data_IF_999569294298
#
_entry.id   IF_999569294298
#
_cell.length_a   1.000
_cell.length_b   1.000
_cell.length_c   1.000
_cell.angle_alpha   90.00
_cell.angle_beta   90.00
_cell.angle_gamma   90.00
#
_symmetry.space_group_name_H-M   'P 1'
#
loop_
_entity.id
_entity.type
_entity.pdbx_description
1 polymer ?
#
# COMPACT_ATOMS: atom_id res chain seq x y z
N UNK A 1 -50.73 -42.58 -23.30
CA UNK A 1 -49.05 -43.16 -23.24
C UNK A 1 -48.34 -41.71 -23.18
N UNK A 2 -48.15 -41.27 -21.90
CA UNK A 2 -46.85 -41.18 -20.91
C UNK A 2 -45.56 -41.08 -21.91
N UNK A 3 -44.27 -39.75 -21.95
CA UNK A 3 -44.12 -39.70 -20.75
C UNK A 3 -43.68 -37.56 -21.05
N UNK A 4 -44.47 -36.80 -20.18
CA UNK A 4 -43.28 -35.51 -20.83
C UNK A 4 -43.28 -34.81 -19.34
N UNK A 5 -41.77 -34.39 -18.89
CA UNK A 5 -41.70 -34.25 -17.50
C UNK A 5 -41.04 -35.45 -16.88
N UNK A 6 -39.58 -35.33 -17.01
CA UNK A 6 -38.58 -35.80 -16.01
C UNK A 6 -36.85 -35.59 -15.78
N UNK A 7 -37.14 -34.44 -17.30
CA UNK A 7 -35.38 -34.62 -17.73
C UNK A 7 -34.78 -33.15 -17.39
N UNK A 8 -35.18 -32.08 -17.21
CA UNK A 8 -34.66 -30.73 -17.14
C UNK A 8 -34.16 -30.49 -15.49
N UNK A 9 -34.68 -30.84 -14.44
CA UNK A 9 -34.04 -30.52 -13.08
C UNK A 9 -32.76 -31.36 -13.14
N UNK A 10 -32.36 -32.36 -13.65
CA UNK A 10 -31.13 -33.23 -13.23
C UNK A 10 -30.11 -32.47 -14.34
N UNK A 11 -30.34 -31.79 -15.44
CA UNK A 11 -29.46 -31.45 -15.95
C UNK A 11 -28.93 -29.66 -15.39
N UNK A 12 -29.94 -29.08 -15.28
CA UNK A 12 -29.87 -27.55 -14.67
C UNK A 12 -29.10 -28.29 -13.22
N UNK A 13 -29.60 -28.98 -12.45
CA UNK A 13 -28.90 -29.27 -10.95
C UNK A 13 -27.42 -29.50 -11.32
N UNK A 14 -26.75 -30.48 -12.22
CA UNK A 14 -25.89 -30.87 -12.91
C UNK A 14 -24.79 -29.53 -12.85
N UNK A 15 -25.58 -29.23 -14.13
CA UNK A 15 -24.37 -27.54 -14.47
C UNK A 15 -24.21 -26.45 -13.26
N UNK A 16 -25.37 -26.54 -12.38
CA UNK A 16 -25.29 -25.35 -11.27
C UNK A 16 -24.21 -26.09 -10.44
N UNK A 17 -24.42 -27.78 -9.83
CA UNK A 17 -23.50 -28.26 -9.11
C UNK A 17 -21.93 -28.11 -9.48
N UNK A 18 -21.92 -28.04 -11.23
CA UNK A 18 -20.59 -28.11 -11.90
C UNK A 18 -19.80 -26.63 -11.51
N UNK A 19 -20.70 -25.43 -12.05
CA UNK A 19 -20.18 -24.51 -11.70
C UNK A 19 -19.87 -24.15 -10.12
N UNK A 20 -20.77 -24.31 -9.25
CA UNK A 20 -20.53 -24.54 -8.13
C UNK A 20 -19.34 -25.07 -7.19
N UNK A 21 -18.82 -26.16 -7.91
CA UNK A 21 -17.68 -26.77 -7.69
C UNK A 21 -16.47 -26.32 -8.31
N UNK A 22 -16.70 -25.59 -9.90
CA UNK A 22 -15.80 -24.34 -10.20
C UNK A 22 -15.35 -23.35 -9.35
N UNK A 23 -16.25 -22.72 -8.74
CA UNK A 23 -16.25 -21.20 -8.10
C UNK A 23 -16.02 -22.03 -6.99
N UNK A 24 -15.84 -23.10 -6.09
CA UNK A 24 -15.24 -23.48 -5.02
C UNK A 24 -13.87 -23.39 -4.86
N UNK A 25 -13.17 -24.28 -5.90
CA UNK A 25 -12.01 -24.09 -6.54
C UNK A 25 -11.28 -23.05 -7.05
N UNK A 26 -11.69 -22.06 -7.76
CA UNK A 26 -11.21 -20.64 -7.61
C UNK A 26 -10.98 -20.00 -6.25
N UNK A 27 -11.92 -20.28 -5.38
CA UNK A 27 -11.95 -19.53 -4.07
C UNK A 27 -10.55 -20.03 -3.15
N UNK A 28 -10.64 -21.25 -3.55
CA UNK A 28 -9.12 -21.90 -2.51
C UNK A 28 -8.06 -21.79 -3.10
N UNK A 29 -8.00 -21.21 -4.52
CA UNK A 29 -7.01 -20.73 -4.94
C UNK A 29 -6.51 -19.78 -4.75
N UNK A 30 -7.72 -18.74 -4.53
CA UNK A 30 -7.34 -17.31 -4.80
C UNK A 30 -6.91 -16.88 -2.94
N UNK A 31 -7.89 -17.73 -1.93
CA UNK A 31 -7.19 -17.41 -0.48
C UNK A 31 -6.31 -18.42 -0.56
N UNK A 32 -5.50 -19.28 -0.34
CA UNK A 32 -4.01 -20.25 -0.55
C UNK A 32 -3.30 -18.82 -1.09
N UNK A 33 -3.51 -18.18 -2.24
CA UNK A 33 -2.56 -17.22 -3.04
C UNK A 33 -2.19 -15.89 -1.96
N UNK A 34 -3.83 -15.71 -1.59
CA UNK A 34 -3.63 -14.34 -0.77
C UNK A 34 -3.05 -14.60 0.73
N UNK A 35 -3.39 -15.92 1.17
CA UNK A 35 -2.43 -16.29 2.42
C UNK A 35 -1.08 -16.65 2.62
N UNK A 36 -0.33 -16.83 1.19
CA UNK A 36 0.92 -16.82 1.31
C UNK A 36 1.82 -15.52 0.85
N UNK A 37 1.01 -14.81 0.13
CA UNK A 37 1.37 -13.13 -0.50
C UNK A 37 1.47 -11.83 0.67
N UNK A 38 -0.07 -12.28 1.75
CA UNK A 38 0.02 -11.12 2.81
C UNK A 38 1.20 -11.13 3.56
N UNK A 39 1.70 -12.09 3.92
CA UNK A 39 3.26 -11.94 5.06
C UNK A 39 4.07 -11.16 4.00
N UNK A 40 4.51 -11.37 2.90
CA UNK A 40 5.55 -10.57 2.07
C UNK A 40 5.26 -9.30 1.86
N UNK A 41 4.02 -8.96 1.67
CA UNK A 41 3.72 -7.48 1.56
C UNK A 41 3.82 -6.72 2.77
N UNK A 42 3.50 -7.60 3.63
CA UNK A 42 4.07 -6.67 5.10
C UNK A 42 5.50 -6.16 5.01
N UNK A 43 5.91 -7.33 5.31
CA UNK A 43 7.69 -7.59 5.71
C UNK A 43 8.28 -6.13 4.68
N UNK A 44 7.70 -6.38 3.02
CA UNK A 44 8.34 -5.78 2.33
C UNK A 44 7.97 -3.97 2.29
N UNK A 45 7.04 -3.88 2.85
CA UNK A 45 6.05 -2.39 2.67
C UNK A 45 6.88 -1.78 4.56
N UNK A 46 7.05 -2.94 5.36
CA UNK A 46 8.14 -2.46 6.76
C UNK A 46 9.60 -1.69 6.31
N UNK A 47 9.76 -2.56 5.29
CA UNK A 47 11.52 -2.23 4.47
C UNK A 47 11.67 -1.13 3.47
N UNK A 48 10.31 -1.04 3.11
CA UNK A 48 9.78 -0.21 1.93
C UNK A 48 10.10 1.45 2.72
N UNK A 49 9.36 1.54 4.06
CA UNK A 49 9.40 2.51 4.76
C UNK A 49 10.74 3.14 5.39
N UNK A 50 11.21 2.16 5.93
CA UNK A 50 12.29 2.35 6.30
C UNK A 50 13.20 3.49 5.26
N UNK A 51 13.61 2.08 4.25
CA UNK A 51 14.32 3.03 2.94
C UNK A 51 13.99 4.21 2.64
N UNK A 52 12.14 4.07 3.00
CA UNK A 52 11.94 5.77 2.60
C UNK A 52 12.18 7.08 3.57
N UNK A 53 12.33 6.38 4.80
CA UNK A 53 12.47 7.51 5.83
C UNK A 53 14.19 7.45 5.45
N UNK A 54 15.30 6.59 4.99
CA UNK A 54 16.41 7.39 4.80
C UNK A 54 17.06 7.81 3.54
N UNK A 55 15.97 7.54 2.52
CA UNK A 55 15.81 8.48 1.39
C UNK A 55 15.44 10.22 1.42
N UNK A 56 14.73 9.81 2.43
CA UNK A 56 13.90 11.58 2.62
C UNK A 56 15.34 12.42 3.80
N UNK A 57 15.61 11.20 4.81
CA UNK A 57 16.69 12.30 5.19
C UNK A 57 18.64 11.64 5.39
N UNK A 58 18.74 11.55 4.62
CA UNK A 58 20.13 11.14 4.70
C UNK A 58 21.20 11.31 5.51
N UNK A 59 21.39 12.38 5.85
CA UNK A 59 22.18 12.98 6.77
C UNK A 59 22.07 12.49 8.17
N UNK A 60 21.10 12.15 8.36
CA UNK A 60 20.47 11.22 9.60
C UNK A 60 21.32 9.57 9.68
N UNK A 61 21.52 9.33 11.12
CA UNK A 61 21.81 8.01 11.11
C UNK A 61 21.32 7.25 12.73
N UNK A 62 20.11 8.08 12.85
CA UNK A 62 18.93 7.46 13.58
C UNK A 62 17.37 7.61 13.53
N UNK A 63 16.77 7.08 13.34
CA UNK A 63 14.96 7.57 12.86
C UNK A 63 14.07 6.63 14.34
N UNK A 64 13.59 7.65 14.72
CA UNK A 64 13.00 6.94 16.19
C UNK A 64 11.70 7.30 15.85
N UNK A 65 10.49 6.57 16.83
CA UNK A 65 9.37 6.80 16.08
C UNK A 65 8.60 7.97 17.12
N UNK A 66 7.52 8.74 16.98
CA UNK A 66 6.96 9.60 17.95
C UNK A 66 6.19 9.22 18.59
N UNK A 67 6.50 9.07 19.93
CA UNK A 67 5.29 8.71 21.04
C UNK A 67 3.87 9.51 21.02
N UNK A 68 3.08 8.46 20.73
CA UNK A 68 1.71 9.03 20.39
C UNK A 68 1.21 9.77 19.36
N UNK A 69 1.99 9.25 17.75
CA UNK A 69 2.08 10.06 17.14
C UNK A 69 1.69 8.96 15.98
N UNK A 70 1.18 7.95 15.21
CA UNK A 70 1.16 7.00 14.23
C UNK A 70 2.31 7.86 13.35
N UNK A 71 3.22 7.05 12.28
CA UNK A 71 3.35 7.48 10.93
C UNK A 71 4.67 8.30 11.53
N UNK A 72 4.78 9.07 12.64
CA UNK A 72 5.76 10.26 12.87
C UNK A 72 7.20 9.51 13.47
N UNK A 73 8.26 10.18 12.75
CA UNK A 73 9.61 9.86 13.37
C UNK A 73 10.62 11.28 13.81
N UNK A 74 11.32 11.34 14.32
CA UNK A 74 12.36 11.84 14.33
C UNK A 74 13.70 11.76 13.75
N UNK A 75 13.93 12.24 13.06
CA UNK A 75 15.09 11.57 12.57
C UNK A 75 16.79 12.83 13.31
N UNK A 76 17.58 11.82 13.86
CA UNK A 76 18.56 12.44 13.95
C UNK A 76 19.91 11.99 13.30
N UNK A 77 20.78 13.15 13.77
CA UNK A 77 22.44 13.01 13.86
C UNK A 77 23.79 12.99 14.54
N UNK A 78 24.33 11.88 15.23
CA UNK A 78 24.96 12.08 16.18
C UNK A 78 24.45 12.65 17.17
N UNK A 79 22.99 12.02 17.87
CA UNK A 79 22.18 13.15 18.71
C UNK A 79 21.28 13.75 18.55
N UNK A 80 21.61 14.76 17.65
CA UNK A 80 21.19 16.34 17.09
C UNK A 80 20.08 16.06 16.49
N UNK A 81 18.46 16.46 16.61
CA UNK A 81 17.80 16.34 16.22
C UNK A 81 18.01 17.51 14.70
N UNK A 82 17.94 16.66 13.62
CA UNK A 82 18.03 17.20 11.87
C UNK A 82 16.92 17.24 11.31
N UNK A 83 15.64 16.53 11.39
CA UNK A 83 14.34 16.77 10.76
C UNK A 83 13.22 15.79 11.45
N UNK A 84 12.14 16.14 11.42
CA UNK A 84 10.68 15.82 11.58
C UNK A 84 10.30 15.01 10.63
N UNK A 85 10.03 14.03 10.71
CA UNK A 85 9.27 12.98 9.29
C UNK A 85 8.19 12.90 9.82
N UNK A 86 6.65 13.72 9.02
CA UNK A 86 5.28 13.51 9.23
C UNK A 86 4.68 13.24 8.31
N UNK A 87 3.48 12.07 8.37
CA UNK A 87 2.45 11.56 7.25
C UNK A 87 1.79 12.92 6.75
N UNK A 88 1.59 12.55 5.71
CA UNK A 88 0.79 13.71 5.30
C UNK A 88 -0.53 12.72 3.66
N UNK A 89 -0.98 13.54 3.75
CA UNK A 89 -2.09 12.99 2.92
C UNK A 89 -2.60 13.90 1.89
N UNK A 90 -2.61 14.20 0.73
CA UNK A 90 -3.36 15.16 -0.46
C UNK A 90 -4.51 14.32 -1.41
N UNK A 91 -5.68 15.13 -1.79
CA UNK A 91 -6.21 14.79 -3.00
C UNK A 91 -5.54 14.57 -4.10
N UNK A 92 -5.34 13.50 -4.92
CA UNK A 92 -4.83 13.03 -6.36
C UNK A 92 -6.13 13.51 -7.02
N UNK A 93 -6.72 12.90 -8.70
CA UNK A 93 -7.24 12.63 -9.18
C UNK A 93 -7.82 10.95 -9.43
N UNK A 94 -7.08 10.08 -8.98
CA UNK A 94 -7.13 8.83 -9.00
C UNK A 94 -7.71 8.33 -7.56
N UNK A 95 -7.81 9.20 -6.44
CA UNK A 95 -7.99 9.25 -4.97
C UNK A 95 -7.37 9.78 -3.92
N UNK A 96 -7.00 9.81 -2.71
CA UNK A 96 -5.57 10.16 -1.72
C UNK A 96 -3.91 9.38 -2.22
N UNK A 97 -3.33 10.59 -2.06
CA UNK A 97 -1.88 10.50 -2.07
C UNK A 97 -1.44 10.64 -1.17
N UNK A 98 -1.06 9.53 -0.23
CA UNK A 98 0.11 9.38 0.72
C UNK A 98 1.40 9.86 0.45
N UNK A 99 2.34 10.00 1.46
CA UNK A 99 3.57 10.96 1.80
C UNK A 99 4.07 11.00 3.04
N UNK A 100 5.41 10.66 3.06
CA UNK A 100 5.82 11.37 4.17
C UNK A 100 6.66 12.73 4.04
N UNK A 101 6.67 13.46 4.85
CA UNK A 101 7.60 14.76 4.65
C UNK A 101 8.51 15.06 5.38
N UNK A 102 9.54 15.47 5.37
CA UNK A 102 10.79 16.14 6.08
C UNK A 102 10.65 17.69 6.60
N UNK A 103 10.61 17.58 7.68
CA UNK A 103 10.70 19.23 8.10
C UNK A 103 11.75 19.51 9.04
N UNK A 104 12.31 20.23 8.61
CA UNK A 104 13.63 20.76 9.54
C UNK A 104 13.31 21.31 10.75
N UNK A 105 14.64 21.37 12.05
CA UNK A 105 14.48 22.01 13.27
C UNK A 105 13.55 23.85 12.80
N UNK A 106 14.33 24.21 12.05
CA UNK A 106 13.70 25.48 11.62
C UNK A 106 12.07 25.83 10.62
N UNK A 107 11.69 24.65 10.93
CA UNK A 107 10.52 24.29 10.33
C UNK A 107 9.84 24.63 8.84
N UNK A 108 11.27 24.71 8.02
CA UNK A 108 11.15 24.35 6.75
C UNK A 108 11.07 23.51 6.10
N UNK A 109 10.34 22.83 5.05
CA UNK A 109 10.26 21.45 4.44
C UNK A 109 11.72 21.03 3.73
N UNK A 110 12.41 20.07 4.08
CA UNK A 110 13.19 19.88 3.38
C UNK A 110 13.29 18.73 2.20
N UNK A 111 12.88 17.89 2.36
CA UNK A 111 12.25 17.10 0.89
C UNK A 111 10.65 16.23 1.58
N UNK A 112 10.39 15.56 0.32
CA UNK A 112 8.86 14.69 0.56
C UNK A 112 9.34 13.25 -0.06
N UNK A 113 8.45 12.42 0.19
CA UNK A 113 8.37 11.27 -0.67
C UNK A 113 7.16 10.31 -0.44
N UNK A 114 6.23 9.88 -1.72
CA UNK A 114 5.13 9.09 -2.42
C UNK A 114 5.29 7.62 -1.97
N UNK A 115 4.32 7.53 -0.49
CA UNK A 115 4.39 6.06 0.02
C UNK A 115 3.27 5.57 -1.05
N UNK A 116 2.08 5.79 -0.99
CA UNK A 116 1.23 5.62 -2.20
C UNK A 116 0.59 6.47 -3.27
N UNK A 117 -0.10 6.05 -4.42
CA UNK A 117 -0.44 6.84 -5.23
C UNK A 117 -1.12 6.09 -6.18
N UNK A 118 -2.76 6.30 -6.40
CA UNK A 118 -3.38 6.03 -7.90
C UNK A 118 -3.24 6.60 -8.93
N UNK A 119 -2.32 7.40 -9.16
CA UNK A 119 -2.36 7.97 -10.24
C UNK A 119 -1.64 7.75 -11.67
N UNK A 120 -2.21 8.04 -13.03
CA UNK A 120 -1.85 7.20 -13.94
C UNK A 120 -0.43 7.36 -14.38
N UNK A 121 0.39 5.93 -14.43
CA UNK A 121 1.65 6.42 -14.92
C UNK A 121 2.18 7.54 -15.75
N UNK A 122 2.99 8.35 -15.98
CA UNK A 122 3.20 9.20 -16.72
C UNK A 122 2.73 10.81 -16.70
N UNK A 123 1.67 10.76 -15.77
CA UNK A 123 0.51 12.51 -15.95
C UNK A 123 1.08 12.20 -14.25
N UNK A 124 0.69 11.85 -13.73
CA UNK A 124 1.05 12.37 -11.80
C UNK A 124 3.23 12.49 -11.44
N UNK A 125 3.82 11.86 -12.39
CA UNK A 125 5.02 11.61 -12.08
C UNK A 125 5.65 13.07 -11.42
N UNK A 126 5.17 13.79 -12.06
CA UNK A 126 5.96 15.58 -11.71
C UNK A 126 5.98 15.26 -10.18
N UNK A 127 4.76 15.13 -9.81
CA UNK A 127 4.91 15.30 -8.10
C UNK A 127 6.18 14.19 -7.36
N UNK A 128 6.40 13.04 -8.31
CA UNK A 128 7.61 12.07 -7.83
C UNK A 128 8.66 12.76 -8.03
N UNK A 129 8.97 13.78 -8.48
CA UNK A 129 10.43 14.21 -9.53
C UNK A 129 10.16 15.20 -8.71
N UNK A 130 10.08 16.52 -7.69
CA UNK A 130 10.04 17.33 -7.78
C UNK A 130 10.76 17.51 -6.47
N UNK A 131 12.34 17.24 -6.77
CA UNK A 131 13.09 18.05 -5.97
C UNK A 131 13.33 19.19 -5.10
N UNK A 132 12.38 19.84 -3.99
CA UNK A 132 12.88 20.87 -3.29
C UNK A 132 13.99 21.54 -3.35
N UNK A 133 14.16 22.72 -4.15
CA UNK A 133 15.70 23.28 -4.13
C UNK A 133 14.91 24.20 -3.10
#
# INVERSE_FOLDING_TARGET
MTAEHAEKGDSLFKIALNLTVACIIAGIIISIVYYFTADIAIAKQAELNTLALKNLVTEADQYTPVDGKEGWYTATKGGKLVAYIVPAESKGYGGPIKMLVAVGPDNKILKYTILESKETPGLGDKARKSTLH
#
